data_IF_415187886573
#
_entry.id   IF_415187886573
#
_cell.length_a   1.000
_cell.length_b   1.000
_cell.length_c   1.000
_cell.angle_alpha   90.00
_cell.angle_beta   90.00
_cell.angle_gamma   90.00
#
_symmetry.space_group_name_H-M   'P 1'
#
loop_
_entity.id
_entity.type
_entity.pdbx_description
1 polymer ?
#
# COMPACT_ATOMS: atom_id res chain seq x y z
N UNK A 1 -12.64 -3.75 5.84
CA UNK A 1 -11.44 -3.51 4.30
C UNK A 1 -10.48 -2.62 4.92
N UNK A 2 -9.34 -3.27 5.42
CA UNK A 2 -7.74 -2.46 6.13
C UNK A 2 -6.82 -2.11 4.81
N UNK A 3 -6.01 -0.45 4.64
CA UNK A 3 -5.49 -0.22 4.03
C UNK A 3 -4.19 -1.64 3.55
N UNK A 4 -3.46 -1.27 2.67
CA UNK A 4 -2.11 -1.62 2.72
C UNK A 4 -0.92 -1.13 3.97
N UNK A 5 -0.24 -1.74 4.40
CA UNK A 5 0.60 -1.16 5.37
C UNK A 5 1.74 -0.16 4.88
N UNK A 6 1.54 0.72 5.34
CA UNK A 6 2.71 1.93 5.19
C UNK A 6 3.69 2.42 5.94
N UNK A 7 3.67 1.77 7.02
CA UNK A 7 4.95 1.45 8.34
C UNK A 7 5.46 -0.01 8.84
N UNK A 8 6.31 -0.29 9.54
CA UNK A 8 6.69 -1.10 9.91
C UNK A 8 5.77 -1.57 11.20
N UNK A 9 5.32 -0.25 11.68
CA UNK A 9 4.51 -0.79 13.00
C UNK A 9 2.85 -1.31 12.23
N UNK A 10 2.50 -1.06 11.25
CA UNK A 10 1.17 -1.67 10.98
C UNK A 10 1.59 -3.01 10.01
N UNK A 11 3.03 -3.30 9.44
CA UNK A 11 3.21 -4.85 9.36
C UNK A 11 3.21 -5.88 10.46
N UNK A 12 3.64 -5.53 11.87
CA UNK A 12 3.90 -5.91 12.91
C UNK A 12 1.99 -6.21 13.49
N UNK A 13 1.26 -5.08 12.90
CA UNK A 13 0.07 -5.39 13.78
C UNK A 13 -0.62 -6.16 12.10
N UNK A 14 -0.50 -6.32 11.61
CA UNK A 14 -0.82 -7.53 10.97
C UNK A 14 -0.44 -8.84 10.46
N UNK A 15 0.73 -9.01 11.51
CA UNK A 15 1.54 -10.18 11.69
C UNK A 15 2.53 -10.57 10.47
N UNK A 16 3.08 -9.52 9.87
CA UNK A 16 3.86 -9.55 8.58
C UNK A 16 5.31 -8.88 9.01
N UNK A 17 5.47 -10.37 9.08
CA UNK A 17 7.54 -9.59 9.11
C UNK A 17 8.04 -9.30 8.30
N UNK A 18 7.61 -9.19 6.80
CA UNK A 18 8.38 -9.00 5.90
C UNK A 18 7.42 -8.44 4.74
N UNK A 19 7.98 -7.36 3.71
CA UNK A 19 7.16 -7.72 2.12
C UNK A 19 7.94 -8.12 0.99
N UNK A 20 7.16 -8.51 0.26
CA UNK A 20 8.08 -8.87 -0.99
C UNK A 20 7.99 -7.87 -2.07
N UNK A 21 7.34 -6.91 -2.03
CA UNK A 21 6.79 -6.05 -3.09
C UNK A 21 6.98 -4.54 -1.99
N UNK A 22 7.53 -3.60 -2.59
CA UNK A 22 6.98 -2.09 -2.10
C UNK A 22 6.39 -1.21 -3.42
N UNK A 23 5.62 -0.86 -3.18
CA UNK A 23 4.84 0.29 -4.10
C UNK A 23 5.38 1.63 -3.38
N UNK A 24 6.03 1.92 -4.78
CA UNK A 24 6.65 3.61 -4.51
C UNK A 24 5.67 4.58 -5.28
N UNK A 25 4.94 5.34 -5.13
CA UNK A 25 4.32 6.08 -6.13
C UNK A 25 4.70 7.87 -5.70
N UNK A 26 4.66 8.21 -6.53
CA UNK A 26 4.98 9.80 -6.86
C UNK A 26 3.90 10.44 -6.99
N UNK A 27 2.48 9.99 -6.71
CA UNK A 27 1.40 10.75 -7.07
C UNK A 27 0.84 11.86 -6.34
N UNK A 28 1.26 12.66 -6.70
CA UNK A 28 0.88 14.07 -6.03
C UNK A 28 -0.81 14.53 -7.09
N UNK A 29 -1.82 13.78 -7.28
CA UNK A 29 -2.80 14.33 -7.35
C UNK A 29 -3.08 15.19 -8.49
N UNK A 30 -3.07 14.94 -9.81
CA UNK A 30 -4.11 15.71 -10.88
C UNK A 30 -3.51 15.08 -11.96
N UNK A 31 -5.36 14.15 -12.00
CA UNK A 31 -6.06 14.15 -13.33
C UNK A 31 -6.45 12.27 -13.83
N UNK A 32 -6.05 11.59 -12.97
CA UNK A 32 -6.28 10.00 -13.15
C UNK A 32 -5.11 9.78 -14.44
N UNK A 33 -5.02 8.44 -13.85
CA UNK A 33 -5.24 7.23 -13.10
C UNK A 33 -4.73 6.85 -11.68
N UNK A 34 -4.79 7.51 -10.47
CA UNK A 34 -4.05 6.82 -9.05
C UNK A 34 -5.04 5.83 -8.64
N UNK A 35 -5.22 4.52 -9.59
CA UNK A 35 -5.74 3.29 -8.91
C UNK A 35 -4.59 1.86 -8.60
N UNK A 36 -3.52 2.26 -9.03
CA UNK A 36 -2.30 1.52 -9.10
C UNK A 36 -2.25 0.31 -7.88
N UNK A 37 -2.03 1.34 -6.79
CA UNK A 37 -1.94 0.88 -5.41
C UNK A 37 -3.19 0.55 -4.54
N UNK A 38 -4.56 1.29 -4.86
CA UNK A 38 -5.81 0.64 -4.82
C UNK A 38 -5.98 -0.50 -5.11
N UNK A 39 -6.07 -1.00 -6.37
CA UNK A 39 -5.98 -1.91 -7.46
C UNK A 39 -5.12 -3.64 -6.86
N UNK A 40 -3.95 -3.50 -6.39
CA UNK A 40 -3.50 -4.34 -5.60
C UNK A 40 -2.99 -4.54 -4.37
N UNK A 41 -3.74 -3.56 -3.84
CA UNK A 41 -4.17 -3.69 -2.26
C UNK A 41 -5.30 -3.94 -2.25
N UNK A 42 -6.17 -4.57 -3.14
CA UNK A 42 -7.57 -4.71 -2.97
C UNK A 42 -7.95 -6.28 -2.17
N UNK A 43 -7.15 -6.75 -1.42
CA UNK A 43 -8.06 -8.09 -0.60
C UNK A 43 -7.78 -8.12 0.80
#
# INVERSE_FOLDING_TARGET
MAFLPTTRAELKALSLDRVDFVIVSGDSYVDHPSFGAALIGRW
#
